data_IF_656185980833
#
_entry.id   IF_656185980833
#
_cell.length_a   1.000
_cell.length_b   1.000
_cell.length_c   1.000
_cell.angle_alpha   90.00
_cell.angle_beta   90.00
_cell.angle_gamma   90.00
#
_symmetry.space_group_name_H-M   'P 1'
#
loop_
_entity.id
_entity.type
_entity.pdbx_description
1 polymer ?
#
# COMPACT_ATOMS: atom_id res chain seq x y z
N UNK A 1 -22.02 -9.60 -8.94
CA UNK A 1 -21.55 -8.74 -7.60
C UNK A 1 -20.48 -7.19 -8.25
N UNK A 2 -21.05 -6.23 -7.43
CA UNK A 2 -20.38 -5.38 -7.76
C UNK A 2 -19.66 -4.55 -6.81
N UNK A 3 -18.16 -4.94 -6.37
CA UNK A 3 -17.14 -5.01 -5.40
C UNK A 3 -16.75 -3.11 -5.52
N UNK A 4 -17.29 -2.25 -3.82
CA UNK A 4 -16.79 -1.40 -3.88
C UNK A 4 -15.04 -1.02 -3.94
N UNK A 5 -14.80 0.10 -4.94
CA UNK A 5 -13.40 0.61 -4.54
C UNK A 5 -12.89 0.44 -3.21
N UNK A 6 -11.64 -0.18 -2.39
CA UNK A 6 -11.01 -0.25 -1.51
C UNK A 6 -10.31 1.18 -1.60
N UNK A 7 -10.60 1.88 0.01
CA UNK A 7 -9.52 3.18 0.35
C UNK A 7 -8.23 2.92 -0.12
N UNK A 8 -7.93 3.73 -1.29
CA UNK A 8 -6.05 4.42 -1.43
C UNK A 8 -5.41 4.04 -0.11
N UNK A 9 -4.61 3.70 0.07
CA UNK A 9 -3.25 3.65 1.55
C UNK A 9 -2.47 4.84 1.44
N UNK A 10 -1.88 5.25 2.29
CA UNK A 10 -1.32 5.96 3.19
C UNK A 10 0.15 6.11 3.21
N UNK A 11 0.68 4.64 3.67
CA UNK A 11 2.02 4.74 3.36
C UNK A 11 2.57 3.24 3.70
N UNK A 12 3.26 2.63 2.99
CA UNK A 12 4.43 1.51 3.19
C UNK A 12 5.23 1.64 4.49
N UNK A 13 5.28 -0.18 5.54
CA UNK A 13 6.38 -0.03 5.54
C UNK A 13 7.56 -0.23 5.31
N UNK A 14 8.63 0.52 5.66
CA UNK A 14 10.28 0.61 5.12
C UNK A 14 10.76 -0.70 5.17
N UNK A 15 10.22 -2.01 6.15
CA UNK A 15 10.49 -3.24 6.31
C UNK A 15 10.07 -4.14 5.70
N UNK A 16 8.96 -4.27 5.93
CA UNK A 16 8.00 -5.42 5.51
C UNK A 16 6.87 -5.23 4.20
N UNK A 17 6.92 -3.76 3.69
CA UNK A 17 6.13 -3.83 2.93
C UNK A 17 4.44 -3.46 2.96
N UNK A 18 3.83 -3.46 4.59
CA UNK A 18 2.47 -3.57 4.37
C UNK A 18 2.39 -1.95 4.24
N UNK A 19 0.77 -2.30 3.84
CA UNK A 19 0.18 -0.83 3.49
C UNK A 19 -0.37 -0.24 4.86
N UNK A 20 -0.37 0.70 5.13
CA UNK A 20 -1.11 1.67 5.92
C UNK A 20 -1.83 2.43 5.64
N UNK A 21 -3.16 2.79 6.18
CA UNK A 21 -4.47 3.63 5.77
C UNK A 21 -5.06 5.00 6.57
N UNK A 22 -4.23 4.87 7.77
CA UNK A 22 -4.58 5.93 8.59
C UNK A 22 -3.35 6.87 8.67
N UNK A 23 -3.46 7.98 8.07
CA UNK A 23 -2.66 9.10 8.24
C UNK A 23 -1.92 9.83 9.63
N UNK A 24 -2.56 9.39 10.54
CA UNK A 24 -2.34 10.17 11.74
C UNK A 24 -1.23 8.80 12.37
N UNK A 25 -0.77 7.64 11.05
CA UNK A 25 0.33 6.28 11.99
C UNK A 25 1.47 6.64 10.29
N UNK A 26 1.49 7.60 9.77
CA UNK A 26 2.77 7.84 9.33
C UNK A 26 4.06 8.15 9.92
N UNK A 27 5.36 7.69 9.47
CA UNK A 27 6.08 7.89 10.66
C UNK A 27 6.04 6.96 11.88
N UNK A 28 4.86 6.16 12.12
CA UNK A 28 4.86 5.18 13.38
C UNK A 28 5.47 3.96 13.06
N UNK A 29 5.54 3.52 14.27
CA UNK A 29 5.78 2.16 13.95
C UNK A 29 5.26 0.78 13.81
N UNK A 30 5.44 0.23 12.19
CA UNK A 30 4.57 -0.81 11.64
C UNK A 30 3.88 -1.66 12.62
N UNK A 31 2.35 -1.51 12.73
CA UNK A 31 1.46 -2.52 13.69
C UNK A 31 1.85 -3.90 13.37
N UNK A 32 1.97 -4.66 12.37
CA UNK A 32 2.45 -5.62 11.83
C UNK A 32 3.02 -6.38 12.77
N UNK A 33 2.64 -7.55 13.47
CA UNK A 33 3.31 -8.87 13.76
C UNK A 33 3.13 -9.84 13.39
N UNK A 34 4.38 -10.72 13.61
CA UNK A 34 4.93 -11.79 13.44
C UNK A 34 5.55 -12.89 14.41
N UNK A 35 4.04 -13.34 14.86
CA UNK A 35 4.07 -14.28 16.44
C UNK A 35 4.33 -13.42 17.30
N UNK A 36 4.77 -13.48 18.27
CA UNK A 36 5.03 -12.28 19.50
C UNK A 36 6.18 -11.02 18.91
N UNK A 37 6.53 -11.28 17.80
CA UNK A 37 7.33 -10.14 17.63
C UNK A 37 7.08 -9.04 16.41
N UNK A 38 6.79 -7.89 16.86
CA UNK A 38 6.46 -6.76 16.04
C UNK A 38 7.59 -6.36 14.90
N UNK A 39 6.70 -5.87 13.95
CA UNK A 39 7.91 -5.21 12.87
C UNK A 39 8.64 -4.32 13.30
N UNK A 40 9.72 -3.45 13.11
CA UNK A 40 10.55 -2.60 13.28
C UNK A 40 10.76 -2.12 12.48
N UNK A 41 10.18 -1.64 11.18
CA UNK A 41 9.81 -0.64 10.08
C UNK A 41 8.73 0.60 10.55
N UNK A 42 8.60 1.56 10.21
CA UNK A 42 8.07 2.69 10.31
C UNK A 42 6.76 2.74 8.71
N UNK A 43 5.66 3.34 9.02
CA UNK A 43 5.06 3.54 7.74
C UNK A 43 5.89 5.01 7.25
N UNK A 44 6.75 4.47 6.33
CA UNK A 44 7.60 5.76 6.05
C UNK A 44 7.50 5.99 4.43
N UNK A 45 7.11 5.21 3.90
CA UNK A 45 7.33 5.49 2.21
C UNK A 45 6.07 5.32 1.91
N UNK A 46 5.91 5.86 0.22
CA UNK A 46 4.59 6.08 -0.10
C UNK A 46 3.42 7.25 0.51
N UNK A 47 4.17 8.04 1.14
CA UNK A 47 3.27 9.11 1.96
C UNK A 47 2.92 10.18 0.94
N UNK A 48 2.73 10.27 -0.18
CA UNK A 48 2.65 11.33 -1.50
C UNK A 48 1.22 10.19 -2.08
N UNK A 49 0.28 10.91 -2.36
CA UNK A 49 -0.62 10.30 -3.28
C UNK A 49 -0.54 10.08 -4.44
N UNK A 50 0.30 10.55 -5.05
CA UNK A 50 1.05 9.96 -6.29
C UNK A 50 1.96 8.68 -6.42
N UNK A 51 2.35 8.65 -5.57
CA UNK A 51 2.48 7.04 -5.42
C UNK A 51 1.92 6.16 -5.21
N UNK A 52 0.36 6.04 -5.69
CA UNK A 52 -0.38 4.77 -5.72
C UNK A 52 -0.91 4.98 -7.29
N UNK A 53 -1.12 3.31 -7.33
CA UNK A 53 -1.99 4.01 -8.76
C UNK A 53 -3.43 2.98 -8.18
N UNK A 54 -4.77 2.57 -9.05
CA UNK A 54 -5.79 1.65 -8.95
C UNK A 54 -4.80 0.29 -9.51
N UNK A 55 -4.91 -0.66 -8.91
CA UNK A 55 -4.51 -2.02 -9.81
C UNK A 55 -5.43 -2.12 -11.16
N UNK A 56 -4.62 -2.04 -12.46
CA UNK A 56 -5.64 -2.44 -14.09
C UNK A 56 -6.29 -3.51 -13.30
N UNK A 57 -5.91 -4.67 -13.16
CA UNK A 57 -6.45 -6.03 -13.36
C UNK A 57 -8.27 -5.72 -12.34
N UNK A 58 -8.22 -5.21 -10.86
CA UNK A 58 -9.54 -5.15 -10.49
C UNK A 58 -10.04 -3.67 -10.15
N UNK A 59 -9.61 -3.11 -10.45
CA UNK A 59 -9.96 -1.49 -10.87
C UNK A 59 -10.02 -1.05 -9.22
N UNK A 60 -9.42 -1.38 -8.54
CA UNK A 60 -9.16 -0.77 -6.91
C UNK A 60 -10.27 -1.88 -5.95
N UNK A 61 -10.86 -3.21 -6.40
CA UNK A 61 -11.89 -3.91 -6.05
C UNK A 61 -10.56 -4.62 -4.75
N UNK A 62 -9.85 -4.72 -5.18
CA UNK A 62 -9.23 -5.96 -4.58
C UNK A 62 -9.41 -7.56 -5.41
N UNK A 63 -10.30 -7.81 -5.92
CA UNK A 63 -10.96 -8.99 -6.66
C UNK A 63 -10.86 -9.18 -7.98
N UNK A 64 -10.45 -10.04 -8.49
CA UNK A 64 -10.96 -10.49 -9.77
C UNK A 64 -11.31 -11.52 -9.98
N UNK A 65 -12.37 -12.12 -10.59
CA UNK A 65 -13.17 -13.42 -10.76
C UNK A 65 -13.58 -13.92 -10.05
N UNK A 66 -14.40 -13.12 -8.80
CA UNK A 66 -14.96 -13.73 -7.79
C UNK A 66 -13.29 -13.86 -6.52
N UNK A 67 -12.07 -13.86 -7.05
CA UNK A 67 -11.51 -14.73 -5.82
C UNK A 67 -10.46 -13.46 -5.64
N UNK A 68 -9.60 -13.49 -5.11
CA UNK A 68 -8.86 -12.18 -3.91
C UNK A 68 -7.98 -12.31 -5.23
N UNK A 69 -7.64 -10.03 -5.91
CA UNK A 69 -6.73 -10.16 -6.94
C UNK A 69 -5.13 -10.68 -6.67
N UNK A 70 -4.60 -11.35 -7.43
CA UNK A 70 -3.00 -11.71 -7.33
C UNK A 70 -2.45 -10.32 -7.57
N UNK A 71 -2.98 -9.68 -8.31
CA UNK A 71 -1.70 -8.76 -8.91
C UNK A 71 -1.69 -7.57 -7.93
N UNK A 72 -2.43 -7.48 -7.36
CA UNK A 72 -2.12 -6.92 -5.78
C UNK A 72 -2.34 -6.96 -4.74
N UNK A 73 -2.88 -8.33 -4.74
CA UNK A 73 -2.91 -9.63 -3.13
C UNK A 73 -4.48 -8.49 -2.56
N UNK A 74 -4.94 -8.41 -3.37
CA UNK A 74 -6.71 -7.68 -2.43
C UNK A 74 -6.53 -6.45 -2.14
N UNK A 75 -5.53 -5.85 -2.36
CA UNK A 75 -5.37 -4.64 -1.73
C UNK A 75 -6.20 -3.50 -2.83
N UNK A 76 -5.73 -3.65 -4.11
CA UNK A 76 -6.72 -2.99 -5.12
C UNK A 76 -5.98 -1.84 -5.59
N UNK A 77 -4.62 -1.68 -4.62
CA UNK A 77 -3.91 -0.82 -4.77
C UNK A 77 -2.83 -1.24 -5.21
N UNK A 78 -1.78 -0.42 -5.99
CA UNK A 78 -0.25 -0.82 -5.91
C UNK A 78 0.91 0.60 -5.89
N UNK A 79 1.87 0.46 -5.16
CA UNK A 79 2.52 1.52 -4.58
C UNK A 79 3.76 1.15 -6.04
N UNK A 80 3.79 2.67 -6.74
CA UNK A 80 4.60 3.11 -7.75
C UNK A 80 5.58 4.12 -6.78
N UNK A 81 6.90 3.12 -6.64
CA UNK A 81 7.76 4.77 -6.91
C UNK A 81 7.54 6.01 -7.91
N UNK A 82 7.93 6.51 -7.42
CA UNK A 82 7.58 7.94 -8.06
C UNK A 82 9.44 7.97 -9.27
N UNK A 83 9.42 8.26 -10.38
CA UNK A 83 10.53 7.81 -10.85
C UNK A 83 11.31 9.26 -10.15
N UNK A 84 12.81 8.88 -9.46
CA UNK A 84 14.13 9.72 -9.32
C UNK A 84 14.14 10.80 -9.95
N UNK A 85 13.68 12.12 -10.34
CA UNK A 85 14.12 13.02 -10.79
C UNK A 85 14.87 13.48 -10.30
N UNK A 86 16.66 12.64 -10.19
CA UNK A 86 17.63 13.39 -10.33
C UNK A 86 17.60 14.89 -10.28
N UNK A 87 17.71 15.41 -9.09
CA UNK A 87 18.06 16.83 -9.54
C UNK A 87 19.78 17.21 -9.74
N UNK A 88 19.62 16.85 -10.75
CA UNK A 88 21.25 17.36 -11.33
C UNK A 88 21.42 18.55 -10.55
N UNK A 89 22.32 19.02 -9.80
CA UNK A 89 23.37 19.89 -8.84
C UNK A 89 24.50 20.00 -9.37
#
# INVERSE_FOLDING_TARGET
MNYAKKQQPVAVCTVCGAFGYTRQYINERCGKQYGSRRCNGVRGRATDWENWKECPKCSATGHYDRQECAMCNGSGWMYVRPPVIETAT
#
